data_IF_352334670983
#
_entry.id   IF_352334670983
#
_cell.length_a   1.000
_cell.length_b   1.000
_cell.length_c   1.000
_cell.angle_alpha   90.00
_cell.angle_beta   90.00
_cell.angle_gamma   90.00
#
_symmetry.space_group_name_H-M   'P 1'
#
loop_
_entity.id
_entity.type
_entity.pdbx_description
1 polymer ?
#
# COMPACT_ATOMS: atom_id res chain seq x y z
N UNK A 1 21.02 -10.90 0.60
CA UNK A 1 19.41 -10.79 0.11
C UNK A 1 19.62 -9.37 -1.11
N UNK A 2 18.34 -10.09 -1.95
CA UNK A 2 18.20 -9.44 -2.97
C UNK A 2 17.94 -7.87 -2.26
N UNK A 3 18.59 -6.64 -3.35
CA UNK A 3 17.79 -5.63 -2.72
C UNK A 3 16.26 -5.41 -3.16
N UNK A 4 15.76 -5.09 -2.01
CA UNK A 4 14.03 -4.51 -1.52
C UNK A 4 13.73 -3.16 -1.10
N UNK A 5 12.97 -2.85 -1.85
CA UNK A 5 12.03 -1.70 -1.49
C UNK A 5 10.81 -1.99 -1.32
N UNK A 6 10.28 -1.38 -0.14
CA UNK A 6 9.05 -1.37 -0.05
C UNK A 6 7.89 -0.15 0.74
N UNK A 7 6.83 0.26 -0.15
CA UNK A 7 6.69 1.73 -0.46
C UNK A 7 5.15 1.45 0.43
N UNK A 8 4.75 2.50 1.57
CA UNK A 8 3.80 2.34 2.40
C UNK A 8 2.46 3.16 1.27
N UNK A 9 1.42 3.41 2.15
CA UNK A 9 0.22 3.51 1.61
C UNK A 9 0.03 4.97 0.75
N UNK A 10 -0.60 4.66 -0.68
CA UNK A 10 -0.16 5.64 -1.68
C UNK A 10 -1.33 6.49 -1.69
N UNK A 11 -2.76 6.12 -1.28
CA UNK A 11 -4.16 6.65 -1.38
C UNK A 11 -4.18 7.54 -2.34
N UNK A 12 -3.80 7.15 -3.63
CA UNK A 12 -4.38 8.25 -5.00
C UNK A 12 -3.46 9.14 -4.99
N UNK A 13 -2.27 9.30 -4.61
CA UNK A 13 -1.05 10.17 -4.74
C UNK A 13 -0.07 10.04 -5.56
N UNK A 14 -0.73 10.05 -7.08
CA UNK A 14 -0.07 9.25 -7.76
C UNK A 14 1.44 10.09 -7.99
N UNK A 15 0.95 11.47 -8.30
CA UNK A 15 2.02 12.82 -7.86
C UNK A 15 3.43 12.18 -7.03
N UNK A 16 3.07 11.95 -6.21
CA UNK A 16 4.19 11.55 -4.74
C UNK A 16 4.84 9.80 -5.40
N UNK A 17 3.69 9.44 -5.89
CA UNK A 17 4.54 7.38 -6.16
C UNK A 17 5.51 8.00 -7.57
N UNK A 18 4.95 8.83 -8.37
CA UNK A 18 5.42 8.73 -9.81
C UNK A 18 7.16 9.26 -9.17
N UNK A 19 7.15 10.15 -8.46
CA UNK A 19 8.58 11.10 -8.34
C UNK A 19 9.48 9.96 -7.58
N UNK A 20 8.90 9.41 -6.15
CA UNK A 20 9.21 8.26 -5.82
C UNK A 20 9.82 7.12 -6.24
N UNK A 21 9.21 6.11 -7.26
CA UNK A 21 9.48 5.23 -8.34
C UNK A 21 10.42 5.78 -9.22
N UNK A 22 10.59 7.28 -9.74
CA UNK A 22 11.99 7.74 -10.14
C UNK A 22 12.92 7.63 -9.57
N UNK A 23 13.15 8.08 -8.28
CA UNK A 23 14.26 8.14 -7.03
C UNK A 23 14.58 6.52 -7.28
N UNK A 24 13.68 5.32 -6.80
CA UNK A 24 14.12 4.26 -6.37
C UNK A 24 14.99 3.41 -7.58
N UNK A 25 14.09 3.93 -8.86
CA UNK A 25 14.98 2.94 -10.56
C UNK A 25 16.46 3.91 -10.17
N UNK A 26 16.62 4.98 -9.52
CA UNK A 26 17.87 5.54 -9.88
C UNK A 26 18.73 5.16 -8.81
N UNK A 27 18.25 4.63 -7.55
CA UNK A 27 19.43 4.43 -6.43
C UNK A 27 19.61 2.96 -6.58
N UNK A 28 18.29 2.41 -7.12
CA UNK A 28 18.91 0.66 -7.52
C UNK A 28 19.90 0.44 -8.67
N UNK A 29 19.92 1.68 -9.76
CA UNK A 29 20.65 1.77 -10.57
C UNK A 29 21.14 0.43 -11.36
N UNK A 30 20.16 -0.20 -12.11
CA UNK A 30 20.29 -1.59 -13.22
C UNK A 30 21.04 -2.49 -11.64
N UNK A 31 20.77 -2.54 -10.51
CA UNK A 31 21.12 -3.92 -9.81
C UNK A 31 20.01 -4.68 -9.64
N UNK A 32 19.86 -5.97 -9.90
CA UNK A 32 18.48 -6.56 -9.55
C UNK A 32 17.89 -6.30 -8.22
N UNK A 33 16.95 -6.27 -8.54
CA UNK A 33 15.82 -6.19 -6.95
C UNK A 33 14.58 -5.62 -7.12
N UNK A 34 13.54 -5.58 -6.30
CA UNK A 34 12.08 -5.49 -6.27
C UNK A 34 11.33 -4.61 -5.31
N UNK A 35 10.15 -4.05 -5.75
CA UNK A 35 9.39 -3.19 -4.87
C UNK A 35 8.44 -3.52 -4.51
N UNK A 36 7.97 -3.55 -3.74
CA UNK A 36 7.05 -3.78 -2.38
C UNK A 36 5.81 -3.28 -2.46
N UNK A 37 4.64 -2.87 -3.13
CA UNK A 37 3.36 -1.93 -2.44
C UNK A 37 3.07 -2.29 -1.20
N UNK A 38 2.75 -1.94 -0.24
CA UNK A 38 1.98 -2.37 0.95
C UNK A 38 0.54 -2.51 0.68
N UNK A 39 -0.02 -2.00 -0.05
CA UNK A 39 -1.28 -2.24 -0.24
C UNK A 39 -2.02 -0.25 -0.05
N UNK A 40 -3.26 -0.18 -0.47
CA UNK A 40 -3.79 1.28 -0.27
C UNK A 40 -3.19 2.06 -1.06
N UNK A 41 -3.18 1.52 -2.47
CA UNK A 41 -2.87 2.64 -3.35
C UNK A 41 -3.79 3.57 -4.09
N UNK A 42 -5.11 3.10 -3.74
CA UNK A 42 -6.77 3.82 -3.99
C UNK A 42 -7.06 4.08 -2.44
N UNK A 43 -8.22 5.08 -3.12
CA UNK A 43 -9.52 5.71 -2.41
C UNK A 43 -8.28 7.34 -1.72
N UNK A 44 -9.21 8.52 -1.27
CA UNK A 44 -8.80 9.60 -0.38
C UNK A 44 -7.73 10.45 -1.57
N UNK A 45 -6.61 10.27 -2.11
CA UNK A 45 -6.41 11.12 -2.98
C UNK A 45 -7.31 10.96 -4.31
N UNK A 46 -6.77 12.02 -5.41
CA UNK A 46 -7.63 12.37 -6.72
C UNK A 46 -6.88 11.55 -7.66
N UNK A 47 -6.19 10.87 -7.77
CA UNK A 47 -5.44 10.06 -8.76
C UNK A 47 -5.48 8.51 -8.45
N UNK A 48 -6.54 7.54 -8.16
CA UNK A 48 -6.54 6.29 -7.97
C UNK A 48 -5.87 5.56 -8.72
N UNK A 49 -7.01 5.76 -10.43
CA UNK A 49 -6.32 5.42 -11.18
C UNK A 49 -5.03 5.12 -12.03
N UNK A 50 -4.86 6.51 -11.57
CA UNK A 50 -2.87 6.95 -12.36
C UNK A 50 -1.99 6.82 -11.59
N UNK A 51 -2.25 5.96 -10.10
CA UNK A 51 -1.68 5.59 -9.36
C UNK A 51 -1.45 4.09 -9.60
N UNK A 52 -2.37 3.29 -9.79
CA UNK A 52 -2.57 2.02 -10.11
C UNK A 52 -2.08 1.76 -11.71
N UNK A 53 -2.22 2.76 -12.55
CA UNK A 53 -1.36 2.60 -13.81
C UNK A 53 -0.05 2.22 -13.39
N UNK A 54 0.74 3.19 -12.25
CA UNK A 54 2.40 3.18 -12.32
C UNK A 54 2.36 1.93 -11.24
N UNK A 55 1.66 1.28 -10.59
CA UNK A 55 1.73 -0.31 -9.54
C UNK A 55 2.07 -0.98 -11.03
N UNK A 56 1.14 -1.28 -11.81
CA UNK A 56 0.92 -2.45 -12.94
C UNK A 56 2.05 -2.07 -13.54
N UNK A 57 2.57 -1.06 -14.39
CA UNK A 57 3.85 -0.31 -15.43
C UNK A 57 5.07 -1.38 -14.56
N UNK A 58 5.55 -1.18 -12.77
CA UNK A 58 6.24 -1.55 -12.26
C UNK A 58 6.38 -2.76 -12.27
N UNK A 59 4.89 -3.68 -12.15
CA UNK A 59 4.82 -4.88 -11.54
C UNK A 59 5.52 -5.64 -13.04
N UNK A 60 5.10 -4.85 -14.25
CA UNK A 60 5.91 -5.72 -15.13
C UNK A 60 7.37 -5.34 -16.08
N UNK A 61 7.52 -3.88 -15.17
CA UNK A 61 9.04 -3.93 -15.41
C UNK A 61 9.79 -4.39 -14.54
N UNK A 62 9.57 -4.64 -13.28
CA UNK A 62 10.77 -5.05 -12.13
C UNK A 62 10.43 -6.46 -11.85
N UNK A 63 11.21 -7.02 -12.22
CA UNK A 63 11.22 -8.54 -12.03
C UNK A 63 11.19 -8.91 -10.59
N UNK A 64 9.96 -9.64 -10.09
CA UNK A 64 10.09 -10.22 -8.55
C UNK A 64 9.09 -8.89 -7.70
N UNK A 65 8.98 -7.55 -8.22
CA UNK A 65 7.73 -7.03 -7.65
C UNK A 65 6.23 -7.36 -7.14
N UNK A 66 5.98 -6.85 -6.08
CA UNK A 66 4.36 -7.74 -5.44
C UNK A 66 3.99 -6.54 -5.17
N UNK A 67 2.71 -6.52 -4.90
CA UNK A 67 1.40 -5.81 -4.91
C UNK A 67 0.86 -6.54 -3.72
N UNK A 68 1.09 -6.02 -2.11
CA UNK A 68 0.07 -6.58 -1.19
C UNK A 68 -1.31 -6.00 -1.25
N UNK A 69 -2.37 -6.68 -0.94
CA UNK A 69 -3.76 -6.03 -0.86
C UNK A 69 -3.77 -5.44 0.41
N UNK A 70 -4.50 -4.14 -0.09
CA UNK A 70 -5.06 -3.41 0.82
C UNK A 70 -6.49 -3.22 1.52
N UNK A 71 -6.50 -2.51 2.96
CA UNK A 71 -8.18 -2.63 2.93
C UNK A 71 -8.73 -2.01 2.27
N UNK A 72 -8.93 -0.98 1.60
CA UNK A 72 -9.14 -0.28 0.64
C UNK A 72 -9.58 -0.71 -0.48
N UNK A 73 -8.17 -1.85 -1.22
CA UNK A 73 -9.10 -2.22 -2.53
C UNK A 73 -9.64 -3.31 -2.17
N UNK A 74 -9.87 -3.87 -0.89
CA UNK A 74 -10.90 -5.05 -0.34
C UNK A 74 -12.07 -4.41 -0.36
N UNK A 75 -12.21 -3.36 -0.01
CA UNK A 75 -13.57 -2.38 -0.33
C UNK A 75 -14.10 -2.47 -1.91
N UNK A 76 -13.04 -2.11 -2.39
CA UNK A 76 -13.23 -1.51 -3.87
C UNK A 76 -13.54 -2.87 -4.55
N UNK A 77 -13.23 -4.30 -4.26
CA UNK A 77 -13.46 -5.58 -4.43
C UNK A 77 -14.90 -6.55 -4.15
N UNK A 78 -15.16 -6.38 -2.56
CA UNK A 78 -15.84 -6.24 -2.51
C UNK A 78 -17.19 -5.41 -2.93
N UNK A 79 -17.34 -4.12 -3.49
CA UNK A 79 -18.37 -3.27 -4.11
C UNK A 79 -18.53 -4.23 -5.89
N UNK A 80 -17.22 -4.60 -6.11
CA UNK A 80 -17.66 -5.20 -7.75
C UNK A 80 -18.32 -6.63 -7.31
N UNK A 81 -17.96 -7.51 -6.46
CA UNK A 81 -18.25 -8.99 -6.08
C UNK A 81 -19.45 -9.16 -5.38
N UNK A 82 -20.01 -8.21 -5.14
CA UNK A 82 -21.39 -8.19 -4.37
C UNK A 82 -22.74 -8.68 -5.35
N UNK A 83 -23.10 -10.12 -4.86
CA UNK A 83 -23.86 -11.01 -5.68
C UNK A 83 -25.07 -10.17 -6.00
N UNK A 84 -25.50 -9.29 -5.28
CA UNK A 84 -26.82 -8.79 -5.54
C UNK A 84 -27.11 -7.27 -5.59
N UNK A 85 -27.94 -6.79 -6.26
CA UNK A 85 -28.13 -4.93 -5.65
C UNK A 85 -28.14 -4.35 -4.29
N UNK A 86 -28.53 -5.16 -3.74
CA UNK A 86 -28.72 -4.85 -2.28
C UNK A 86 -27.41 -4.85 -1.42
N UNK A 87 -26.53 -6.28 -1.47
CA UNK A 87 -25.23 -6.40 -0.84
C UNK A 87 -24.24 -4.80 -1.52
N UNK A 88 -24.62 -5.25 -3.38
CA UNK A 88 -23.51 -3.51 -3.37
C UNK A 88 -23.80 -2.23 -2.98
N UNK A 89 -25.48 -1.97 -2.86
CA UNK A 89 -25.89 -0.68 -1.95
C UNK A 89 -24.92 -0.99 -0.61
N UNK A 90 -25.26 -2.11 -0.34
CA UNK A 90 -24.07 -1.92 1.47
C UNK A 90 -22.20 -2.36 1.61
N UNK A 91 -22.16 -2.37 0.41
CA UNK A 91 -20.08 -1.84 0.05
C UNK A 91 -20.56 -1.01 -0.27
N UNK A 92 -21.05 -0.29 -0.96
CA UNK A 92 -20.42 1.41 -1.42
C UNK A 92 -21.16 2.04 -0.25
N UNK A 93 -21.84 1.39 0.53
CA UNK A 93 -22.12 2.46 2.11
C UNK A 93 -21.01 2.45 2.96
N UNK A 94 -20.33 1.06 2.95
CA UNK A 94 -19.07 1.27 3.87
C UNK A 94 -17.62 1.75 2.89
N UNK A 95 -17.75 1.50 1.58
CA UNK A 95 -16.72 1.90 0.52
C UNK A 95 -16.17 3.73 0.45
N UNK A 96 -17.69 4.28 -0.27
CA UNK A 96 -17.70 5.17 -0.23
C UNK A 96 -16.94 6.13 0.61
N UNK A 97 -18.02 6.38 1.49
CA UNK A 97 -17.33 7.58 2.66
C UNK A 97 -15.74 7.52 3.12
N UNK A 98 -14.99 6.11 2.56
CA UNK A 98 -13.64 6.02 2.96
C UNK A 98 -12.63 6.56 1.86
N UNK A 99 -13.66 7.05 1.08
CA UNK A 99 -12.03 7.58 0.08
C UNK A 99 -12.64 7.00 -1.88
N UNK A 100 -13.60 6.16 -1.72
CA UNK A 100 -14.44 5.27 -2.42
C UNK A 100 -14.76 6.24 -3.54
N UNK A 101 -15.31 7.52 -3.20
CA UNK A 101 -15.88 8.47 -3.82
C UNK A 101 -15.10 9.09 -4.93
N UNK A 102 -13.27 9.71 -4.81
CA UNK A 102 -12.21 9.89 -5.16
C UNK A 102 -11.59 8.91 -6.46
N UNK A 103 -11.87 7.88 -5.63
CA UNK A 103 -11.62 6.59 -6.40
C UNK A 103 -12.75 6.03 -7.62
N UNK A 104 -13.78 6.30 -7.91
CA UNK A 104 -14.50 6.21 -8.23
C UNK A 104 -14.37 7.90 -9.46
N UNK A 105 -14.22 8.76 -9.32
CA UNK A 105 -13.98 10.02 -9.78
C UNK A 105 -12.81 9.90 -11.00
N UNK A 106 -11.52 9.40 -10.20
CA UNK A 106 -10.27 9.26 -10.97
C UNK A 106 -10.59 7.91 -12.30
N UNK A 107 -11.54 6.96 -11.92
CA UNK A 107 -11.88 6.21 -13.32
C UNK A 107 -12.42 6.80 -14.08
N UNK A 108 -13.35 8.25 -14.00
CA UNK A 108 -14.25 9.01 -15.08
C UNK A 108 -16.12 8.36 -14.50
N UNK A 109 -15.85 7.86 -13.48
CA UNK A 109 -17.41 8.05 -13.15
C UNK A 109 -18.15 9.45 -12.71
N UNK A 110 -19.55 9.52 -12.76
CA UNK A 110 -19.88 10.63 -12.05
C UNK A 110 -20.26 10.37 -10.47
N UNK A 111 -20.66 10.80 -9.40
CA UNK A 111 -20.92 10.43 -8.31
C UNK A 111 -22.68 10.15 -8.17
N UNK A 112 -22.97 10.34 -9.02
CA UNK A 112 -24.56 9.88 -9.53
C UNK A 112 -24.72 8.46 -10.40
N UNK A 113 -23.68 8.27 -10.75
CA UNK A 113 -23.91 7.19 -11.37
C UNK A 113 -24.37 5.86 -11.24
N UNK A 114 -25.31 4.75 -11.36
CA UNK A 114 -25.80 3.82 -11.14
C UNK A 114 -25.08 2.89 -10.61
N UNK A 115 -24.89 2.13 -9.61
CA UNK A 115 -23.90 1.58 -8.76
C UNK A 115 -23.71 0.46 -9.72
N UNK A 116 -24.69 -0.59 -10.40
CA UNK A 116 -24.37 -1.99 -11.63
C UNK A 116 -23.61 -1.22 -12.23
N UNK A 117 -23.70 0.14 -12.77
CA UNK A 117 -23.31 0.76 -14.30
C UNK A 117 -21.55 0.75 -14.20
N UNK A 118 -21.36 1.43 -12.51
CA UNK A 118 -20.15 1.88 -11.80
C UNK A 118 -19.45 0.54 -11.85
N UNK A 119 -19.75 -0.83 -11.17
CA UNK A 119 -18.65 -2.03 -11.43
C UNK A 119 -18.86 -2.49 -12.47
N UNK A 120 -20.12 -2.64 -13.69
CA UNK A 120 -19.68 -3.26 -14.93
C UNK A 120 -18.45 -2.45 -15.82
N UNK A 121 -18.93 -0.91 -15.69
CA UNK A 121 -17.89 -0.04 -16.36
C UNK A 121 -16.63 -0.18 -15.54
N UNK A 122 -16.75 -0.50 -14.18
CA UNK A 122 -14.71 -0.80 -13.99
C UNK A 122 -14.45 -2.03 -14.47
N UNK A 123 -14.99 -2.68 -14.28
CA UNK A 123 -14.48 -4.35 -14.81
C UNK A 123 -14.21 -4.56 -16.13
N UNK A 124 -15.08 -3.72 -17.05
CA UNK A 124 -14.99 -3.57 -18.94
C UNK A 124 -13.73 -2.80 -19.49
N UNK A 125 -13.76 -1.38 -18.48
CA UNK A 125 -12.58 -0.51 -18.99
C UNK A 125 -11.37 -0.75 -18.31
N UNK A 126 -11.19 -1.31 -17.04
CA UNK A 126 -9.64 -1.65 -15.82
C UNK A 126 -9.69 -3.15 -15.91
N UNK A 127 -9.52 -4.46 -16.74
CA UNK A 127 -10.05 -5.31 -16.09
C UNK A 127 -8.27 -5.56 -15.80
N UNK A 128 -7.15 -4.77 -16.41
CA UNK A 128 -5.64 -5.21 -15.40
C UNK A 128 -5.76 -4.64 -14.20
N UNK A 129 -6.65 -3.64 -14.12
CA UNK A 129 -6.35 -3.15 -12.38
C UNK A 129 -6.92 -4.34 -11.70
N UNK A 130 -8.19 -4.72 -12.47
CA UNK A 130 -9.03 -5.61 -11.38
C UNK A 130 -7.90 -6.70 -11.36
N UNK A 131 -7.46 -7.55 -12.35
CA UNK A 131 -6.67 -8.74 -11.92
C UNK A 131 -5.68 -8.97 -11.21
N UNK A 132 -4.61 -7.08 -11.67
CA UNK A 132 -3.56 -6.72 -10.67
C UNK A 132 -4.26 -6.72 -8.69
N UNK A 133 -5.35 -6.51 -8.66
CA UNK A 133 -6.02 -6.54 -7.47
C UNK A 133 -6.44 -7.66 -6.83
N UNK A 134 -6.67 -8.54 -7.60
CA UNK A 134 -7.02 -10.27 -7.11
C UNK A 134 -6.09 -11.00 -7.13
N UNK A 135 -5.19 -10.82 -7.71
CA UNK A 135 -3.72 -11.59 -8.22
C UNK A 135 -2.62 -10.73 -6.74
N UNK A 136 -2.85 -9.98 -6.38
CA UNK A 136 -2.06 -9.35 -4.93
C UNK A 136 -1.72 -10.67 -3.67
N UNK A 137 -0.57 -10.03 -3.16
CA UNK A 137 -0.30 -10.84 -2.25
C UNK A 137 -1.06 -10.77 -0.90
N UNK A 138 -1.51 -11.18 0.30
CA UNK A 138 -1.95 -10.98 1.47
C UNK A 138 -0.47 -10.85 2.20
N UNK A 139 0.53 -11.76 1.85
CA UNK A 139 1.80 -11.57 3.00
C UNK A 139 2.80 -11.97 1.91
N UNK A 140 3.99 -11.42 1.37
CA UNK A 140 5.14 -11.55 1.49
C UNK A 140 6.42 -11.83 2.22
N UNK A 141 7.17 -12.83 2.10
CA UNK A 141 8.47 -13.44 3.28
C UNK A 141 9.27 -13.92 3.01
N UNK A 142 10.47 -12.95 3.75
CA UNK A 142 11.86 -12.93 3.07
C UNK A 142 12.65 -13.35 4.23
N UNK A 143 14.10 -14.12 4.68
CA UNK A 143 14.98 -15.08 5.55
C UNK A 143 14.61 -13.55 6.55
N UNK A 144 14.67 -12.22 6.83
CA UNK A 144 14.14 -11.60 7.80
C UNK A 144 12.85 -10.80 8.04
N UNK A 145 12.17 -10.75 6.80
CA UNK A 145 11.32 -9.61 6.89
C UNK A 145 9.56 -10.52 6.43
N UNK A 146 8.62 -9.71 6.81
CA UNK A 146 7.57 -10.58 6.18
C UNK A 146 7.12 -8.69 6.18
N UNK A 147 6.11 -8.94 5.10
CA UNK A 147 5.60 -7.24 4.27
C UNK A 147 4.07 -8.11 4.51
N UNK A 148 3.63 -7.12 5.26
CA UNK A 148 1.72 -7.44 5.29
C UNK A 148 0.90 -5.66 4.98
N UNK A 149 -0.12 -5.61 4.69
CA UNK A 149 -0.65 -4.55 4.80
C UNK A 149 -0.60 -3.44 5.90
N UNK A 150 -1.10 -4.49 7.32
CA UNK A 150 -1.98 -3.97 8.82
C UNK A 150 -0.44 -4.75 9.62
N UNK A 151 -0.62 -5.71 9.71
CA UNK A 151 0.76 -6.38 10.94
C UNK A 151 -0.04 -7.97 10.78
N UNK A 152 0.27 -8.60 11.77
CA UNK A 152 0.04 -9.73 12.04
C UNK A 152 -0.28 -10.43 13.83
N UNK A 153 -1.36 -11.37 13.59
CA UNK A 153 -1.23 -11.55 15.29
C UNK A 153 -0.17 -11.95 15.92
N UNK A 154 0.64 -11.67 17.12
CA UNK A 154 1.62 -11.52 17.37
C UNK A 154 1.62 -13.37 18.34
N UNK A 155 0.51 -13.58 18.55
CA UNK A 155 0.58 -15.28 19.47
C UNK A 155 0.22 -16.12 18.36
N UNK A 156 0.81 -16.20 17.19
CA UNK A 156 0.71 -16.90 15.62
C UNK A 156 1.87 -16.88 14.65
N UNK A 157 2.65 -17.82 14.54
CA UNK A 157 3.19 -17.90 13.59
C UNK A 157 2.84 -17.42 12.68
N UNK A 158 3.93 -16.73 11.40
CA UNK A 158 3.70 -16.63 10.28
C UNK A 158 2.81 -17.24 9.16
N UNK A 159 3.20 -18.65 9.11
CA UNK A 159 2.20 -19.55 8.62
C UNK A 159 0.76 -20.08 8.44
N UNK A 160 0.44 -19.39 10.23
CA UNK A 160 -0.94 -19.40 10.65
C UNK A 160 -1.57 -18.32 11.19
N UNK A 161 -1.00 -17.11 10.14
CA UNK A 161 -1.87 -16.16 9.88
C UNK A 161 -2.75 -16.03 8.81
N UNK A 162 -3.76 -15.24 9.21
CA UNK A 162 -5.18 -15.43 8.43
C UNK A 162 -5.12 -13.81 7.32
N UNK A 163 -5.53 -13.80 5.95
CA UNK A 163 -5.29 -12.67 5.06
C UNK A 163 -6.33 -11.09 5.54
N UNK A 164 -7.27 -11.79 6.74
CA UNK A 164 -8.20 -10.69 7.46
C UNK A 164 -7.56 -10.26 8.45
N UNK A 165 -6.86 -10.96 9.29
CA UNK A 165 -5.49 -10.09 10.35
C UNK A 165 -4.51 -9.28 9.78
N UNK A 166 -3.74 -9.79 8.47
CA UNK A 166 -2.63 -9.11 8.06
C UNK A 166 -3.38 -8.14 7.08
N UNK A 167 -4.22 -7.87 7.04
CA UNK A 167 -4.95 -6.83 6.13
C UNK A 167 -5.91 -5.45 7.23
N UNK A 168 -6.65 -5.90 8.22
CA UNK A 168 -6.93 -5.45 9.34
C UNK A 168 -6.46 -5.00 11.07
N UNK A 169 -5.99 -5.62 11.31
CA UNK A 169 -5.25 -5.52 12.48
C UNK A 169 -4.42 -4.04 13.04
N UNK A 170 -4.86 -4.01 14.20
CA UNK A 170 -4.10 -2.56 14.79
C UNK A 170 -3.90 -2.76 16.30
N UNK A 171 -4.30 -2.42 17.46
CA UNK A 171 -4.09 -2.14 18.50
C UNK A 171 -3.09 -3.74 19.26
N UNK A 172 -3.96 -4.57 19.07
CA UNK A 172 -3.46 -5.99 19.30
C UNK A 172 -2.05 -6.49 18.93
N UNK A 173 -1.50 -5.53 17.56
CA UNK A 173 -0.17 -5.71 16.55
C UNK A 173 0.39 -4.60 17.32
N UNK A 174 -0.04 -3.61 17.57
CA UNK A 174 0.61 -1.48 16.90
C UNK A 174 1.12 -1.76 18.73
N UNK A 175 0.46 -2.56 20.07
CA UNK A 175 0.54 -2.74 21.11
C UNK A 175 1.75 -3.54 21.43
N UNK A 176 2.12 -4.49 20.75
CA UNK A 176 3.00 -5.29 21.25
C UNK A 176 4.45 -5.38 21.50
N UNK A 177 5.63 -5.54 21.91
CA UNK A 177 6.55 -5.10 22.03
C UNK A 177 7.37 -6.53 22.02
N UNK A 178 6.94 -7.55 22.05
CA UNK A 178 7.52 -9.08 22.23
C UNK A 178 8.28 -9.37 20.80
N UNK A 179 9.19 -10.23 20.88
CA UNK A 179 9.83 -10.71 19.76
C UNK A 179 8.74 -11.42 18.51
N UNK A 180 8.76 -10.97 17.22
CA UNK A 180 8.03 -11.82 16.33
C UNK A 180 9.07 -12.88 15.33
N UNK A 181 8.53 -13.49 14.89
CA UNK A 181 9.24 -14.59 13.91
C UNK A 181 10.16 -13.74 12.49
N UNK A 182 9.70 -12.69 12.54
CA UNK A 182 10.69 -11.97 11.39
C UNK A 182 10.36 -10.71 11.66
N UNK A 183 10.94 -9.23 11.30
CA UNK A 183 10.54 -8.20 11.14
C UNK A 183 9.42 -7.71 10.21
N UNK A 184 7.80 -7.50 10.44
CA UNK A 184 6.83 -7.12 10.08
C UNK A 184 7.20 -5.78 9.40
N UNK A 185 7.44 -5.49 8.07
CA UNK A 185 7.17 -4.07 7.47
C UNK A 185 5.60 -4.13 7.07
N UNK A 186 4.87 -3.18 7.40
CA UNK A 186 3.65 -2.46 7.44
C UNK A 186 3.17 -1.02 7.32
N UNK A 187 2.16 -0.93 6.19
CA UNK A 187 1.35 0.08 6.48
C UNK A 187 0.22 0.51 7.69
N UNK A 188 -0.44 1.03 6.62
CA UNK A 188 -2.28 0.53 7.10
C UNK A 188 -2.47 1.84 8.55
N UNK A 189 -1.73 2.09 9.53
CA UNK A 189 -2.30 2.80 9.95
C UNK A 189 -0.63 4.07 10.19
N UNK A 190 -1.58 5.35 10.26
CA UNK A 190 -0.80 6.07 9.69
C UNK A 190 0.48 6.62 11.42
N UNK A 191 1.48 6.37 10.96
CA UNK A 191 2.34 7.15 11.93
C UNK A 191 2.23 8.51 12.68
N UNK A 192 1.76 8.45 14.17
CA UNK A 192 1.64 9.77 14.54
C UNK A 192 2.50 10.65 14.49
N UNK A 193 4.02 10.53 13.71
CA UNK A 193 5.08 11.12 13.77
C UNK A 193 5.40 12.04 12.11
N UNK A 194 4.19 11.37 11.17
CA UNK A 194 4.72 11.32 10.09
C UNK A 194 6.15 10.44 9.43
N UNK A 195 6.09 9.80 9.84
CA UNK A 195 7.89 9.73 10.04
C UNK A 195 7.61 8.43 9.88
N UNK A 196 9.00 7.41 8.80
CA UNK A 196 8.49 5.83 9.51
C UNK A 196 9.37 5.64 10.38
N UNK A 197 8.70 4.59 11.20
CA UNK A 197 8.80 4.39 12.78
C UNK A 197 9.32 3.01 12.94
N UNK A 198 10.59 2.98 13.24
CA UNK A 198 11.76 1.43 13.69
C UNK A 198 11.16 1.02 15.08
N UNK A 199 10.68 0.14 15.42
CA UNK A 199 10.15 -0.85 16.43
C UNK A 199 11.21 -1.74 16.11
N UNK A 200 11.33 -2.51 17.50
CA UNK A 200 12.00 -3.94 17.12
C UNK A 200 11.29 -5.05 16.88
N UNK A 201 10.25 -4.68 16.63
CA UNK A 201 9.57 -6.19 15.89
C UNK A 201 8.92 -5.78 14.35
N UNK A 202 9.01 -4.64 13.99
CA UNK A 202 8.02 -3.79 12.99
C UNK A 202 8.50 -2.86 12.82
N UNK A 203 8.24 -2.47 11.23
CA UNK A 203 8.36 -1.22 10.76
C UNK A 203 7.33 -0.54 10.42
N UNK A 204 6.55 0.81 10.54
CA UNK A 204 6.06 1.34 10.07
C UNK A 204 6.16 2.18 9.14
N UNK A 205 5.40 2.42 7.50
CA UNK A 205 5.63 2.72 6.74
C UNK A 205 4.61 4.04 6.40
N UNK A 206 3.27 3.85 6.98
CA UNK A 206 2.47 4.78 5.89
C UNK A 206 2.29 5.74 7.58
N UNK A 207 3.22 6.84 6.57
CA UNK A 207 3.37 8.78 6.68
C UNK A 207 2.44 8.72 6.22
N UNK A 208 0.99 9.04 5.94
CA UNK A 208 -0.33 9.52 5.74
C UNK A 208 0.17 10.04 4.68
N UNK A 209 0.15 9.59 3.29
CA UNK A 209 0.77 10.35 2.03
C UNK A 209 -0.23 11.70 1.61
N UNK A 210 -1.36 11.68 1.76
CA UNK A 210 -2.19 12.14 1.19
C UNK A 210 -2.51 13.96 2.42
N UNK A 211 -2.12 13.37 3.80
CA UNK A 211 -2.27 14.10 4.53
C UNK A 211 -0.87 14.91 5.13
N UNK A 212 -0.05 14.54 4.66
CA UNK A 212 1.38 14.92 5.19
C UNK A 212 2.12 15.22 4.12
N UNK A 213 2.43 14.80 2.68
CA UNK A 213 2.58 15.07 1.76
C UNK A 213 3.96 13.78 1.46
N UNK A 214 3.91 12.74 1.98
CA UNK A 214 5.36 12.09 2.57
C UNK A 214 4.75 10.89 2.16
N UNK A 215 4.78 9.90 1.15
CA UNK A 215 5.16 8.73 0.92
C UNK A 215 6.33 8.28 1.16
N UNK A 216 6.42 7.33 2.22
CA UNK A 216 7.96 6.53 2.13
C UNK A 216 8.40 5.05 1.91
N UNK A 217 9.65 4.76 1.39
CA UNK A 217 9.82 3.97 1.44
C UNK A 217 11.10 3.53 1.86
N UNK A 218 10.93 2.08 2.33
CA UNK A 218 12.16 1.66 3.12
C UNK A 218 13.20 0.92 1.82
N UNK A 219 14.66 1.20 1.91
CA UNK A 219 15.48 0.02 1.08
C UNK A 219 16.27 -1.08 2.31
N UNK A 220 15.87 -2.10 1.86
CA UNK A 220 17.34 -3.19 2.34
C UNK A 220 17.74 -3.70 1.15
N UNK A 221 19.23 -3.55 1.29
CA UNK A 221 20.22 -4.33 0.78
C UNK A 221 20.76 -4.81 1.76
N UNK A 222 21.06 -5.99 1.87
CA UNK A 222 21.25 -7.27 2.36
C UNK A 222 21.20 -7.31 3.74
N UNK A 223 22.90 -7.59 3.97
CA UNK A 223 22.39 -6.82 6.06
C UNK A 223 23.00 -5.76 6.44
N UNK A 224 22.82 -4.60 5.57
CA UNK A 224 22.86 -3.33 5.48
C UNK A 224 22.01 -2.81 6.57
N UNK A 225 22.07 -1.30 7.05
CA UNK A 225 20.96 -0.83 8.27
C UNK A 225 19.93 -0.48 6.63
N UNK A 226 18.59 -0.27 7.16
CA UNK A 226 18.05 0.02 6.33
C UNK A 226 18.12 1.60 6.29
N UNK A 227 17.52 1.87 4.81
CA UNK A 227 17.69 3.30 4.34
C UNK A 227 16.09 3.59 4.13
N UNK A 228 16.05 4.99 4.17
CA UNK A 228 14.33 5.11 3.86
C UNK A 228 14.55 6.41 3.41
N UNK A 229 13.40 6.42 2.40
CA UNK A 229 13.40 7.27 0.96
C UNK A 229 12.02 8.09 1.16
N UNK A 230 11.90 9.33 1.45
CA UNK A 230 10.60 10.21 1.66
C UNK A 230 9.90 10.83 0.23
N UNK A 231 9.05 11.45 -0.08
CA UNK A 231 8.34 12.37 -0.48
C UNK A 231 8.18 13.49 0.26
N UNK A 232 8.51 14.82 -0.57
CA UNK A 232 8.05 15.89 0.72
C UNK A 232 7.16 17.12 -0.83
N UNK A 233 6.53 17.50 -0.65
CA UNK A 233 4.89 17.93 -1.46
C UNK A 233 5.32 19.58 -1.14
N UNK A 234 5.54 20.08 -0.07
CA UNK A 234 5.54 21.20 0.63
C UNK A 234 6.14 22.77 0.28
N UNK A 235 6.95 22.10 -1.10
CA UNK A 235 7.83 22.91 -2.28
C UNK A 235 6.76 23.29 -3.47
N UNK A 236 7.49 23.83 -4.70
CA UNK A 236 7.02 24.12 -6.14
C UNK A 236 7.22 23.07 -6.58
N UNK A 237 7.42 21.95 -6.12
CA UNK A 237 7.42 20.57 -7.04
C UNK A 237 7.46 19.42 -5.86
N UNK A 238 7.21 18.45 -6.19
CA UNK A 238 7.41 17.52 -5.12
C UNK A 238 9.35 16.61 -5.07
N UNK A 239 9.71 17.09 -3.93
CA UNK A 239 10.97 16.24 -3.69
C UNK A 239 11.59 15.16 -3.19
N UNK A 240 12.51 14.16 -3.30
CA UNK A 240 12.65 12.98 -2.55
C UNK A 240 14.14 12.94 -2.16
N UNK A 241 14.18 12.72 -1.05
CA UNK A 241 15.13 12.69 -0.16
C UNK A 241 15.01 11.24 0.83
N UNK A 242 16.72 11.30 1.29
CA UNK A 242 17.27 10.46 2.07
C UNK A 242 16.38 10.74 3.65
N UNK A 243 15.74 10.30 4.30
CA UNK A 243 15.52 10.74 5.64
C UNK A 243 15.67 9.40 7.16
N UNK A 244 15.87 10.32 7.90
CA UNK A 244 15.60 9.32 9.36
C UNK A 244 14.39 9.11 9.89
N UNK A 245 14.27 7.75 10.26
CA UNK A 245 12.37 7.35 11.13
C UNK A 245 12.82 7.60 12.40
N UNK A 246 11.65 7.66 12.87
CA UNK A 246 11.77 7.73 14.20
C UNK A 246 12.47 6.41 14.65
N UNK A 247 12.94 6.22 16.12
CA UNK A 247 13.06 4.97 16.54
C UNK A 247 12.74 4.76 17.80
N UNK A 248 12.25 3.55 17.76
CA UNK A 248 11.02 3.80 18.99
C UNK A 248 11.22 2.33 19.76
N UNK A 249 12.73 1.43 18.92
CA UNK A 249 13.10 0.45 20.06
C UNK A 249 13.43 0.87 21.29
#
# INVERSE_FOLDING_TARGET
MSLTYAIGDVHGRRDLLECLLAAIRADMGGRDGRIVFLGDIIDRGPESRQAMDLVIETLGEVDGSRLILGNHEEFMLAFLDAPTREDREAAARRWLPNGGTETLRSYGFADDDPLDRTASGLRARFPAHITALRDADWMLETTTHAFVHAGVDPDLPLARQDPETTRWIRERFLSFRGPLEKIVVHGHTMTASSLPELHRNRIALDTGAVRSGHLTCIVLDGDAPPRFLATDDHGPAVEVGEIRPLDCR
#
